data_IF_001381706953
#
_entry.id   IF_001381706953
#
_cell.length_a   1.000
_cell.length_b   1.000
_cell.length_c   1.000
_cell.angle_alpha   90.00
_cell.angle_beta   90.00
_cell.angle_gamma   90.00
#
_symmetry.space_group_name_H-M   'P 1'
#
loop_
_entity.id
_entity.type
_entity.pdbx_description
1 polymer ?
#
# COMPACT_ATOMS: atom_id res chain seq x y z
N UNK A 1 -21.07 27.19 28.52
CA UNK A 1 -20.18 27.90 29.45
C UNK A 1 -19.53 26.61 30.20
N UNK A 2 -18.32 26.20 29.87
CA UNK A 2 -17.59 25.93 30.97
C UNK A 2 -16.19 25.09 30.38
N UNK A 3 -15.57 25.90 30.42
CA UNK A 3 -13.85 25.89 30.21
C UNK A 3 -13.44 24.61 31.20
N UNK A 4 -12.57 23.97 30.01
CA UNK A 4 -11.90 22.83 30.89
C UNK A 4 -10.30 23.22 30.37
N UNK A 5 -9.26 23.16 31.15
CA UNK A 5 -7.93 23.87 31.68
C UNK A 5 -7.01 22.69 31.23
N UNK A 6 -6.05 22.89 30.18
CA UNK A 6 -5.09 22.13 29.62
C UNK A 6 -4.12 22.29 30.72
N UNK A 7 -3.77 20.77 31.19
CA UNK A 7 -2.53 20.54 32.35
C UNK A 7 -1.28 20.51 31.79
N UNK A 8 -0.74 21.15 31.96
CA UNK A 8 1.10 20.95 31.49
C UNK A 8 1.65 20.08 32.16
N UNK A 9 2.44 19.32 32.22
CA UNK A 9 3.13 18.11 32.50
C UNK A 9 4.85 18.53 32.25
N UNK A 10 5.88 18.91 33.21
CA UNK A 10 6.93 19.50 32.92
C UNK A 10 7.77 17.78 33.07
N UNK A 11 8.78 17.88 32.22
CA UNK A 11 10.09 17.05 32.08
C UNK A 11 10.68 16.44 33.17
N UNK A 12 10.91 15.86 34.03
CA UNK A 12 12.19 15.68 34.81
C UNK A 12 13.21 14.67 34.39
N UNK A 13 14.52 14.99 33.48
CA UNK A 13 15.80 14.82 33.32
C UNK A 13 16.45 14.32 34.39
N UNK A 14 16.68 12.90 34.21
CA UNK A 14 18.24 12.42 35.59
C UNK A 14 19.26 11.81 34.44
N UNK A 15 20.06 12.64 34.51
CA UNK A 15 21.28 11.78 33.83
C UNK A 15 22.21 10.74 35.11
N UNK A 16 22.72 9.81 34.74
CA UNK A 16 23.43 9.10 35.37
C UNK A 16 24.92 8.23 34.34
N UNK A 17 25.71 8.71 34.51
CA UNK A 17 27.00 8.22 34.08
C UNK A 17 27.73 7.46 35.13
N UNK A 18 28.22 6.16 35.08
CA UNK A 18 29.47 5.90 35.70
C UNK A 18 29.75 4.33 34.68
N UNK A 19 31.38 4.80 34.60
CA UNK A 19 32.27 3.85 34.31
C UNK A 19 33.22 3.34 34.64
N UNK A 20 32.86 1.82 34.11
CA UNK A 20 34.64 1.27 34.85
C UNK A 20 35.23 0.40 33.76
N UNK A 21 36.27 0.64 33.84
CA UNK A 21 37.58 0.22 33.22
C UNK A 21 38.09 -0.62 33.95
N UNK A 22 38.51 -2.26 33.37
CA UNK A 22 40.08 -2.34 33.16
C UNK A 22 40.17 -4.27 33.28
N UNK A 23 40.85 -4.60 32.31
CA UNK A 23 42.00 -5.84 32.30
C UNK A 23 41.77 -6.99 32.61
N UNK A 24 42.27 -7.87 31.93
CA UNK A 24 42.90 -8.88 32.12
C UNK A 24 42.46 -10.32 31.24
N UNK A 25 43.95 -9.97 30.83
CA UNK A 25 44.27 -11.26 29.87
C UNK A 25 43.95 -12.89 30.02
N UNK A 26 44.24 -13.66 28.73
CA UNK A 26 45.19 -14.42 28.25
C UNK A 26 44.12 -15.67 27.73
N UNK A 27 44.68 -16.33 26.42
CA UNK A 27 45.07 -17.38 25.77
C UNK A 27 43.65 -18.40 25.45
N UNK A 28 43.35 -19.11 24.05
CA UNK A 28 42.74 -20.36 23.75
C UNK A 28 42.76 -20.07 22.29
N UNK A 29 42.95 -20.50 21.38
CA UNK A 29 43.33 -20.98 20.22
C UNK A 29 41.96 -21.75 19.54
N UNK A 30 40.95 -20.77 18.55
CA UNK A 30 40.32 -22.26 18.02
C UNK A 30 39.69 -21.42 16.58
N UNK A 31 40.42 -21.71 16.02
CA UNK A 31 39.39 -22.10 14.39
C UNK A 31 38.46 -20.49 14.12
N UNK A 32 38.80 -19.64 13.17
CA UNK A 32 37.79 -18.80 12.50
C UNK A 32 36.53 -19.76 11.89
N UNK A 33 35.79 -19.94 11.53
CA UNK A 33 34.79 -19.39 11.07
C UNK A 33 34.73 -18.19 10.47
N UNK A 34 34.83 -17.99 9.01
CA UNK A 34 34.64 -16.60 8.44
C UNK A 34 33.48 -16.78 8.19
N UNK A 35 32.45 -16.29 9.26
CA UNK A 35 31.21 -15.42 8.65
C UNK A 35 30.77 -14.32 8.05
N UNK A 36 30.59 -14.16 6.82
CA UNK A 36 30.66 -13.29 5.67
C UNK A 36 29.24 -12.75 5.82
N UNK A 37 29.79 -11.62 7.45
CA UNK A 37 28.82 -10.25 7.05
C UNK A 37 28.48 -10.25 5.57
N UNK A 38 27.60 -10.08 4.84
CA UNK A 38 26.80 -9.06 4.08
C UNK A 38 26.28 -8.15 5.33
N UNK A 39 26.65 -7.12 5.12
CA UNK A 39 26.21 -5.50 5.13
C UNK A 39 25.77 -5.80 4.54
N UNK A 40 24.08 -5.65 4.91
CA UNK A 40 23.24 -5.25 4.02
C UNK A 40 23.54 -3.39 3.77
N UNK A 41 23.47 -3.66 2.31
CA UNK A 41 23.77 -2.52 1.93
C UNK A 41 22.78 -1.43 2.13
N UNK A 42 22.80 -0.13 2.99
CA UNK A 42 22.04 0.92 3.31
C UNK A 42 22.15 1.21 1.89
N UNK A 43 20.51 1.32 1.19
CA UNK A 43 20.28 2.17 0.32
C UNK A 43 19.86 3.24 0.69
N UNK A 44 20.68 4.51 0.36
CA UNK A 44 20.47 6.00 0.99
C UNK A 44 18.98 6.32 0.45
N UNK A 45 18.43 6.65 1.28
CA UNK A 45 16.59 7.14 0.92
C UNK A 45 16.85 8.54 0.18
N UNK A 46 16.29 8.89 -0.57
CA UNK A 46 15.73 9.91 -1.09
C UNK A 46 15.43 10.93 0.52
N UNK A 47 15.96 12.44 0.06
CA UNK A 47 15.39 13.44 0.74
C UNK A 47 13.86 13.33 1.07
N UNK A 48 13.08 12.83 0.45
CA UNK A 48 11.48 12.50 0.69
C UNK A 48 11.46 11.28 0.97
N UNK A 49 12.13 10.43 1.71
CA UNK A 49 11.84 9.18 2.10
C UNK A 49 12.69 8.96 3.38
N UNK A 50 12.32 9.34 4.81
CA UNK A 50 13.20 9.87 5.94
C UNK A 50 12.63 8.86 6.77
N UNK A 51 11.51 7.94 6.88
CA UNK A 51 11.04 7.11 7.77
C UNK A 51 11.46 5.35 7.16
N UNK A 52 12.21 4.80 8.10
CA UNK A 52 12.53 3.76 7.99
C UNK A 52 11.62 2.21 8.33
N UNK A 53 11.53 1.08 7.34
CA UNK A 53 10.92 0.39 7.44
C UNK A 53 9.99 0.12 8.58
N UNK A 54 10.75 -0.60 9.82
CA UNK A 54 10.63 -0.60 11.04
C UNK A 54 9.55 0.69 11.95
N UNK A 55 9.48 1.79 11.26
CA UNK A 55 9.01 2.84 12.01
C UNK A 55 7.30 3.37 10.96
N UNK A 56 7.63 2.91 9.63
CA UNK A 56 6.52 3.14 8.83
C UNK A 56 5.05 3.07 9.34
N UNK A 57 4.79 1.84 10.25
CA UNK A 57 3.60 1.62 10.40
C UNK A 57 3.07 2.17 11.70
N UNK A 58 3.94 2.92 12.77
CA UNK A 58 4.27 3.34 13.82
C UNK A 58 3.45 4.54 13.33
N UNK A 59 4.42 5.60 12.98
CA UNK A 59 4.11 6.85 11.73
C UNK A 59 2.68 6.68 11.28
N UNK A 60 2.21 5.79 10.53
CA UNK A 60 1.02 5.99 9.53
C UNK A 60 -0.32 5.63 10.77
N UNK A 61 -0.27 5.15 12.12
CA UNK A 61 -0.97 5.36 12.88
C UNK A 61 -2.09 4.09 12.83
N UNK A 62 -3.45 5.26 13.14
CA UNK A 62 -4.83 4.76 12.99
C UNK A 62 -5.12 5.06 11.61
N UNK A 63 -5.57 4.70 10.73
CA UNK A 63 -6.89 4.58 9.35
C UNK A 63 -7.73 4.93 9.37
N UNK A 64 -8.10 5.62 8.28
CA UNK A 64 -9.67 5.37 8.20
C UNK A 64 -9.58 4.79 6.65
N UNK A 65 -11.10 3.88 6.08
CA UNK A 65 -11.27 3.22 4.65
C UNK A 65 -11.71 4.05 4.22
N UNK A 66 -11.81 5.39 3.40
CA UNK A 66 -12.67 6.33 2.35
C UNK A 66 -13.33 4.62 1.74
N UNK A 67 -13.80 3.85 1.70
CA UNK A 67 -14.97 2.95 0.50
C UNK A 67 -16.48 3.60 0.54
N UNK A 68 -16.68 2.57 -0.89
CA UNK A 68 -18.14 2.63 -1.15
C UNK A 68 -18.37 3.94 -1.79
N UNK A 69 -16.96 4.48 -2.50
CA UNK A 69 -16.74 5.74 -3.51
C UNK A 69 -16.48 5.38 -4.70
N UNK A 70 -14.86 5.38 -4.33
CA UNK A 70 -14.10 5.73 -5.98
C UNK A 70 -13.73 4.03 -6.02
N UNK A 71 -14.18 2.80 -5.42
CA UNK A 71 -14.77 1.74 -5.80
C UNK A 71 -15.62 1.33 -6.34
N UNK A 72 -16.59 2.18 -5.80
CA UNK A 72 -18.15 1.94 -6.11
C UNK A 72 -18.72 1.47 -7.66
N UNK A 73 -19.55 0.66 -8.04
CA UNK A 73 -20.24 0.21 -9.71
C UNK A 73 -20.93 -0.02 -9.43
N UNK A 74 -21.88 -0.05 -10.92
CA UNK A 74 -22.68 -0.60 -11.11
C UNK A 74 -22.56 -1.61 -12.37
N UNK A 75 -23.15 -2.90 -12.81
CA UNK A 75 -22.70 -3.08 -13.84
C UNK A 75 -21.68 -3.09 -14.87
N UNK A 76 -20.47 -3.05 -14.14
CA UNK A 76 -18.96 -2.77 -14.44
C UNK A 76 -18.69 -0.78 -14.35
N UNK A 77 -19.65 -0.53 -14.26
CA UNK A 77 -19.09 1.14 -14.27
C UNK A 77 -18.93 1.55 -13.02
N UNK A 78 -18.09 2.31 -13.05
CA UNK A 78 -17.52 3.24 -11.89
C UNK A 78 -18.28 4.18 -11.76
N UNK A 79 -18.43 4.69 -10.90
CA UNK A 79 -19.56 5.73 -10.08
C UNK A 79 -19.34 5.92 -8.44
N UNK A 80 -19.05 6.89 -8.32
CA UNK A 80 -18.58 7.22 -6.82
C UNK A 80 -19.71 7.61 -5.64
N UNK A 81 -20.69 8.03 -6.28
CA UNK A 81 -22.18 7.99 -5.62
C UNK A 81 -22.79 7.00 -5.86
N UNK A 82 -22.55 5.18 -6.36
CA UNK A 82 -24.13 4.75 -7.09
C UNK A 82 -24.21 4.00 -5.94
N UNK A 83 -23.62 3.25 -4.74
CA UNK A 83 -23.78 2.82 -3.76
C UNK A 83 -24.52 3.73 -2.70
N UNK A 84 -24.57 5.10 -2.93
CA UNK A 84 -25.90 5.91 -2.02
C UNK A 84 -24.67 6.85 -1.27
N UNK A 85 -23.26 7.06 -1.26
CA UNK A 85 -22.38 7.86 -0.61
C UNK A 85 -22.73 9.18 -1.34
N UNK A 86 -22.25 10.28 -0.65
CA UNK A 86 -21.73 11.45 -1.62
C UNK A 86 -20.34 11.37 -2.06
N UNK A 87 -19.83 12.10 -3.23
CA UNK A 87 -18.80 12.22 -3.49
C UNK A 87 -18.00 12.72 -2.53
N UNK A 88 -16.08 12.72 -2.55
CA UNK A 88 -15.87 12.70 -1.38
C UNK A 88 -14.78 13.88 -1.66
N UNK A 89 -15.11 14.79 -0.13
CA UNK A 89 -14.88 16.32 -0.58
C UNK A 89 -13.59 16.49 0.95
N UNK A 90 -13.12 17.91 0.41
CA UNK A 90 -11.81 17.93 1.49
C UNK A 90 -12.37 18.12 3.05
N UNK A 91 -13.76 18.68 2.77
CA UNK A 91 -14.17 18.91 4.33
C UNK A 91 -14.51 17.48 4.72
N UNK A 92 -14.82 16.04 3.90
CA UNK A 92 -14.75 14.90 4.86
C UNK A 92 -13.37 14.45 5.10
N UNK A 93 -12.36 14.83 4.52
CA UNK A 93 -10.79 14.60 5.10
C UNK A 93 -10.41 15.11 6.06
N UNK A 94 -11.11 16.67 5.96
CA UNK A 94 -10.72 17.44 7.41
C UNK A 94 -11.44 16.87 8.61
N UNK A 95 -12.59 16.59 8.31
CA UNK A 95 -13.09 15.95 9.54
C UNK A 95 -12.58 14.33 10.12
N UNK A 96 -12.33 13.61 9.12
CA UNK A 96 -11.38 12.59 9.45
C UNK A 96 -10.33 12.67 10.28
N UNK A 97 -9.46 13.77 9.46
CA UNK A 97 -8.05 14.19 10.41
C UNK A 97 -8.42 14.71 11.68
N UNK A 98 -9.50 15.44 11.73
CA UNK A 98 -10.20 16.32 12.72
C UNK A 98 -10.39 14.99 13.96
N UNK A 99 -10.77 14.17 13.65
CA UNK A 99 -11.30 12.73 14.51
C UNK A 99 -9.75 11.83 14.93
N UNK A 100 -8.46 12.52 14.57
CA UNK A 100 -7.36 11.97 15.08
C UNK A 100 -6.98 10.81 14.48
N UNK A 101 -7.57 10.24 12.70
CA UNK A 101 -6.66 9.47 11.90
C UNK A 101 -5.44 10.14 11.57
N UNK A 102 -4.68 9.58 10.98
CA UNK A 102 -3.51 9.86 10.72
C UNK A 102 -2.96 9.49 9.31
N UNK A 103 -3.87 8.04 9.14
CA UNK A 103 -3.84 7.49 7.30
C UNK A 103 -5.09 7.40 6.92
N UNK A 104 -5.30 7.64 5.99
CA UNK A 104 -6.35 7.47 4.71
C UNK A 104 -6.30 6.24 3.88
N UNK A 105 -6.90 5.14 3.40
CA UNK A 105 -7.04 4.40 2.76
C UNK A 105 -8.13 5.00 1.56
N UNK A 106 -7.89 4.51 0.16
CA UNK A 106 -8.86 5.18 -0.59
C UNK A 106 -8.86 3.98 -1.76
N UNK A 107 -9.73 3.34 -1.71
CA UNK A 107 -10.20 1.61 -2.69
C UNK A 107 -10.89 2.79 -3.92
N UNK A 108 -9.76 2.05 -4.81
CA UNK A 108 -10.38 2.39 -6.44
C UNK A 108 -10.38 1.37 -7.24
N UNK A 109 -11.39 1.93 -7.98
CA UNK A 109 -11.27 0.60 -9.33
C UNK A 109 -11.82 1.31 -10.36
N UNK A 110 -10.71 0.68 -11.20
CA UNK A 110 -10.85 1.28 -12.89
C UNK A 110 -11.62 0.25 -13.87
N UNK A 111 -12.54 -0.91 -13.50
CA UNK A 111 -13.35 -1.71 -14.16
C UNK A 111 -13.48 -0.99 -15.91
N UNK A 112 -14.62 -0.09 -15.67
CA UNK A 112 -14.68 0.66 -17.53
C UNK A 112 -13.74 2.00 -17.73
N UNK A 113 -12.76 2.31 -17.18
CA UNK A 113 -11.97 3.26 -17.41
C UNK A 113 -10.57 3.02 -17.58
N UNK A 114 -10.72 1.48 -18.20
CA UNK A 114 -9.11 1.25 -19.16
C UNK A 114 -9.99 0.77 -20.76
N UNK A 115 -9.10 1.66 -21.34
CA UNK A 115 -9.38 1.36 -23.06
C UNK A 115 -8.89 0.22 -23.45
N UNK A 116 -9.13 -0.97 -23.38
CA UNK A 116 -8.23 -2.34 -23.99
C UNK A 116 -7.94 -2.25 -25.24
N UNK A 117 -8.66 -1.42 -26.12
CA UNK A 117 -8.25 -1.10 -27.64
C UNK A 117 -6.78 -0.20 -27.34
N UNK A 118 -6.47 0.71 -26.84
CA UNK A 118 -5.58 1.29 -27.04
C UNK A 118 -4.43 1.37 -25.90
N UNK A 119 -3.90 0.12 -25.56
CA UNK A 119 -2.82 -0.61 -24.51
C UNK A 119 -3.23 -0.20 -23.53
N UNK A 120 -4.26 -0.51 -22.79
CA UNK A 120 -4.64 -0.24 -21.56
C UNK A 120 -4.62 0.81 -21.18
N UNK A 121 -4.73 2.26 -22.13
CA UNK A 121 -4.98 3.19 -21.40
C UNK A 121 -6.07 3.69 -20.72
N UNK A 122 -5.41 3.81 -19.03
CA UNK A 122 -6.62 4.55 -17.85
C UNK A 122 -7.23 5.86 -18.44
N UNK A 123 -8.46 6.34 -17.97
CA UNK A 123 -8.83 7.16 -18.30
C UNK A 123 -8.13 8.47 -17.44
N UNK A 124 -7.87 9.60 -18.35
CA UNK A 124 -7.12 10.54 -17.53
C UNK A 124 -7.84 11.18 -16.39
N UNK A 125 -9.18 11.47 -17.05
CA UNK A 125 -10.17 12.19 -15.51
C UNK A 125 -10.42 11.98 -14.50
N UNK A 126 -10.53 9.80 -14.65
CA UNK A 126 -10.84 9.50 -13.66
C UNK A 126 -8.85 9.52 -12.70
N UNK A 127 -7.96 9.45 -13.29
CA UNK A 127 -6.60 9.69 -13.06
C UNK A 127 -6.78 10.89 -12.01
N UNK A 128 -7.21 12.24 -12.55
CA UNK A 128 -7.09 13.65 -12.13
C UNK A 128 -8.45 13.32 -10.61
N UNK A 129 -9.63 12.90 -10.63
CA UNK A 129 -10.47 12.61 -9.46
C UNK A 129 -9.70 12.14 -9.16
N UNK A 130 -8.58 10.69 -8.94
CA UNK A 130 -7.75 10.32 -7.65
C UNK A 130 -7.56 11.02 -7.33
N UNK A 131 -6.34 11.65 -7.88
CA UNK A 131 -5.32 12.35 -7.52
C UNK A 131 -6.01 13.60 -6.89
N UNK A 132 -7.47 14.17 -7.12
CA UNK A 132 -7.88 15.09 -6.30
C UNK A 132 -8.56 15.02 -4.72
N UNK A 133 -8.38 13.19 -4.79
CA UNK A 133 -8.36 12.70 -3.45
C UNK A 133 -8.06 13.05 -2.69
N UNK A 134 -6.40 12.31 -3.61
CA UNK A 134 -4.74 12.39 -3.08
C UNK A 134 -4.45 13.86 -1.92
N UNK A 135 -4.67 14.55 -2.66
CA UNK A 135 -4.78 15.73 -2.49
C UNK A 135 -5.28 16.72 -1.30
N UNK A 136 -6.44 16.13 -1.63
CA UNK A 136 -7.41 16.38 0.00
C UNK A 136 -6.50 15.87 1.32
N UNK A 137 -6.38 14.33 1.12
CA UNK A 137 -5.62 14.07 2.44
C UNK A 137 -3.75 14.46 2.66
N UNK A 138 -3.36 14.79 1.55
CA UNK A 138 -1.80 15.35 1.70
C UNK A 138 -2.56 17.10 2.29
N UNK A 139 -3.62 17.65 1.83
CA UNK A 139 -3.53 18.75 2.42
C UNK A 139 -4.29 19.02 3.96
N UNK A 140 -4.12 17.77 4.41
CA UNK A 140 -4.22 17.33 5.53
C UNK A 140 -3.05 16.63 6.55
N UNK A 141 -2.03 16.41 5.95
CA UNK A 141 -1.28 15.84 6.52
C UNK A 141 -0.97 14.20 6.76
N UNK A 142 -1.98 13.44 6.09
CA UNK A 142 -2.14 11.99 6.48
C UNK A 142 -0.97 11.36 5.14
N UNK A 143 -0.96 10.23 5.90
CA UNK A 143 -1.01 8.81 5.08
C UNK A 143 -1.92 8.67 4.08
N UNK A 144 -1.48 8.35 2.88
CA UNK A 144 -2.63 8.03 1.74
C UNK A 144 -2.16 6.50 1.02
N UNK A 145 -3.14 5.63 1.81
CA UNK A 145 -3.05 4.92 0.26
C UNK A 145 -3.98 3.81 -0.60
N UNK A 146 -3.50 4.21 -1.73
CA UNK A 146 -4.60 3.78 -3.25
C UNK A 146 -4.19 2.35 -3.70
N UNK A 147 -5.48 1.96 -3.92
CA UNK A 147 -5.19 0.57 -5.12
C UNK A 147 -5.83 0.29 -5.77
N UNK A 148 -5.87 -1.28 -6.31
CA UNK A 148 -7.06 -1.49 -7.28
C UNK A 148 -7.66 -1.99 -6.22
N UNK A 149 -9.06 -2.15 -6.40
CA UNK A 149 -10.20 -2.54 -5.72
C UNK A 149 -11.00 -3.38 -6.30
N UNK A 150 -12.14 -3.25 -7.04
CA UNK A 150 -13.17 -4.09 -7.66
C UNK A 150 -12.97 -4.99 -8.74
N UNK A 151 -11.55 -4.27 -9.03
CA UNK A 151 -11.37 -5.14 -10.47
C UNK A 151 -10.85 -7.18 -10.39
N UNK A 152 -10.99 -6.93 -9.34
CA UNK A 152 -10.72 -8.39 -9.07
C UNK A 152 -11.57 -9.64 -8.40
N UNK A 153 -12.81 -8.85 -8.17
CA UNK A 153 -13.74 -10.10 -7.62
C UNK A 153 -14.97 -10.68 -9.35
N UNK A 154 -14.75 -11.76 -8.62
CA UNK A 154 -15.51 -12.82 -10.07
C UNK A 154 -16.95 -12.22 -10.03
N UNK A 155 -17.65 -11.39 -8.45
CA UNK A 155 -18.91 -11.02 -8.37
C UNK A 155 -19.05 -9.71 -9.21
N UNK A 156 -18.42 -8.99 -9.52
CA UNK A 156 -18.34 -7.59 -10.22
C UNK A 156 -18.60 -7.81 -11.67
N UNK A 157 -19.58 -7.36 -12.47
CA UNK A 157 -19.45 -7.23 -14.05
C UNK A 157 -18.30 -6.28 -14.28
N UNK A 158 -17.59 -6.77 -15.69
CA UNK A 158 -16.54 -6.27 -15.93
C UNK A 158 -14.84 -6.50 -15.06
N UNK A 159 -15.44 -7.57 -13.73
CA UNK A 159 -13.78 -7.97 -13.43
C UNK A 159 -13.12 -8.52 -14.36
N UNK A 160 -11.52 -8.19 -14.39
CA UNK A 160 -10.83 -8.37 -15.10
C UNK A 160 -9.57 -8.96 -14.82
N UNK A 161 -9.11 -8.43 -13.51
CA UNK A 161 -7.96 -8.87 -12.64
C UNK A 161 -8.42 -10.41 -12.24
N UNK A 162 -8.17 -11.34 -12.35
CA UNK A 162 -8.72 -12.91 -11.37
C UNK A 162 -7.59 -13.60 -11.50
N UNK A 163 -7.14 -14.08 -10.74
CA UNK A 163 -6.25 -14.51 -10.40
C UNK A 163 -6.64 -16.56 -10.90
N UNK A 164 -7.68 -16.41 -11.22
CA UNK A 164 -8.47 -17.97 -11.66
C UNK A 164 -8.98 -17.79 -13.49
N UNK A 165 -8.44 -16.26 -13.95
CA UNK A 165 -8.92 -15.82 -15.30
C UNK A 165 -8.06 -17.32 -16.13
N UNK A 166 -8.98 -16.95 -17.55
CA UNK A 166 -8.47 -18.30 -18.54
C UNK A 166 -7.39 -17.75 -19.10
N UNK A 167 -7.28 -16.25 -19.83
CA UNK A 167 -5.94 -15.23 -20.21
C UNK A 167 -5.23 -14.78 -19.27
N UNK A 168 -4.41 -15.78 -18.53
CA UNK A 168 -3.68 -15.05 -17.59
C UNK A 168 -2.57 -14.14 -18.51
N UNK A 169 -1.87 -14.51 -19.39
CA UNK A 169 -0.85 -13.37 -20.13
C UNK A 169 -1.64 -11.92 -20.12
N UNK A 170 -2.54 -12.15 -20.33
CA UNK A 170 -3.46 -10.47 -20.86
C UNK A 170 -4.04 -10.21 -19.83
N UNK A 171 -3.96 -10.88 -18.80
CA UNK A 171 -4.26 -10.27 -17.10
C UNK A 171 -3.09 -9.53 -17.04
N UNK A 172 -1.71 -10.30 -17.08
CA UNK A 172 -0.35 -9.81 -16.65
C UNK A 172 -0.35 -8.60 -17.11
N UNK A 173 -0.14 -8.22 -18.64
CA UNK A 173 0.21 -7.35 -19.95
C UNK A 173 -0.91 -6.16 -18.75
N UNK A 174 -2.24 -6.48 -18.92
CA UNK A 174 -3.20 -5.03 -18.35
C UNK A 174 -2.55 -4.69 -17.20
N UNK A 175 -2.31 -5.78 -16.07
CA UNK A 175 -1.99 -5.25 -15.29
C UNK A 175 -0.86 -4.34 -14.86
N UNK A 176 -0.15 -4.96 -15.35
CA UNK A 176 1.48 -3.86 -15.83
C UNK A 176 1.29 -2.92 -16.08
N UNK A 177 0.75 -2.10 -17.28
CA UNK A 177 0.37 -1.05 -18.38
C UNK A 177 -0.62 -0.24 -17.11
N UNK A 178 -1.80 -0.80 -16.47
CA UNK A 178 -2.91 -0.22 -15.57
C UNK A 178 -1.77 0.59 -14.31
N UNK A 179 -0.71 -0.32 -13.87
CA UNK A 179 0.30 0.15 -12.70
C UNK A 179 1.25 0.98 -13.11
N UNK A 180 1.82 0.62 -14.19
CA UNK A 180 2.76 1.58 -14.67
C UNK A 180 2.10 2.92 -15.08
N UNK A 181 0.93 3.37 -15.44
CA UNK A 181 0.17 4.72 -15.72
C UNK A 181 0.36 5.21 -13.77
N UNK A 182 -0.46 4.65 -13.40
CA UNK A 182 -0.44 5.27 -11.49
C UNK A 182 0.93 5.64 -11.27
N UNK A 183 1.50 4.63 -11.61
CA UNK A 183 2.64 4.86 -10.88
C UNK A 183 3.57 6.27 -11.53
N UNK A 184 3.41 6.60 -12.58
CA UNK A 184 3.97 7.24 -13.45
C UNK A 184 3.42 8.77 -12.56
N UNK A 185 2.06 8.56 -13.00
CA UNK A 185 1.00 9.84 -12.32
C UNK A 185 1.48 10.20 -11.12
N UNK A 186 1.82 9.74 -10.21
CA UNK A 186 1.80 9.72 -8.65
C UNK A 186 3.33 9.45 -8.13
N UNK A 187 4.24 9.47 -9.23
CA UNK A 187 5.51 9.66 -8.98
C UNK A 187 6.54 10.63 -7.96
N UNK A 188 5.44 12.15 -8.40
CA UNK A 188 5.77 13.49 -7.44
C UNK A 188 5.47 13.04 -5.96
N UNK A 189 5.00 12.62 -5.72
CA UNK A 189 4.46 12.22 -4.64
C UNK A 189 5.63 11.96 -3.25
N UNK A 190 5.70 11.91 -1.91
CA UNK A 190 6.96 11.15 -1.29
C UNK A 190 5.97 10.42 -0.61
N UNK A 191 7.00 10.02 0.72
CA UNK A 191 6.92 8.89 1.51
C UNK A 191 5.08 9.07 2.16
N UNK A 192 4.55 10.10 1.86
CA UNK A 192 3.04 9.84 2.77
C UNK A 192 2.34 8.72 1.66
N UNK A 193 1.79 8.93 -0.03
CA UNK A 193 1.56 8.16 -0.37
C UNK A 193 1.98 6.56 -0.70
N UNK A 194 1.60 5.71 -0.34
CA UNK A 194 1.29 4.26 -0.28
C UNK A 194 0.59 3.45 -1.54
N UNK A 195 0.89 2.91 -2.09
CA UNK A 195 0.39 1.98 -3.20
C UNK A 195 0.26 0.49 -2.78
N UNK A 196 -1.06 0.07 -2.55
CA UNK A 196 -1.30 -1.23 -2.19
C UNK A 196 -1.36 -1.79 -3.94
N UNK A 197 -0.98 -3.13 -3.94
CA UNK A 197 -1.39 -3.79 -5.40
C UNK A 197 -2.73 -4.32 -5.49
N UNK A 198 -3.67 -4.72 -4.98
CA UNK A 198 -4.81 -5.26 -4.70
C UNK A 198 -5.20 -5.22 -3.87
N UNK A 199 -6.46 -5.32 -3.65
CA UNK A 199 -7.69 -5.87 -2.59
C UNK A 199 -7.49 -7.08 -2.09
N UNK A 200 -8.82 -7.88 -1.66
CA UNK A 200 -9.04 -9.24 -1.06
C UNK A 200 -9.03 -10.15 -2.62
N UNK A 201 -7.62 -10.03 -3.09
CA UNK A 201 -7.66 -11.01 -4.15
C UNK A 201 -8.15 -12.65 -3.86
N UNK A 202 -8.32 -13.18 -4.49
CA UNK A 202 -8.99 -14.72 -4.44
C UNK A 202 -9.59 -15.49 -5.44
N UNK A 203 -9.71 -16.69 -5.52
CA UNK A 203 -11.10 -17.04 -6.72
C UNK A 203 -12.59 -16.71 -6.07
N UNK A 204 -12.88 -16.39 -5.01
CA UNK A 204 -14.01 -16.08 -5.14
C UNK A 204 -14.73 -17.47 -4.21
N UNK A 205 -14.22 -18.50 -3.86
CA UNK A 205 -14.67 -19.87 -3.04
C UNK A 205 -14.04 -19.54 -1.56
N UNK A 206 -13.44 -18.94 -0.82
CA UNK A 206 -13.42 -18.21 0.57
C UNK A 206 -13.29 -19.87 1.48
N UNK A 207 -13.46 -20.73 0.91
CA UNK A 207 -13.15 -22.38 1.45
C UNK A 207 -11.70 -22.54 2.62
N UNK A 208 -10.43 -21.80 2.04
CA UNK A 208 -9.36 -21.71 2.82
C UNK A 208 -8.32 -22.79 2.20
N UNK A 209 -8.87 -23.36 1.02
CA UNK A 209 -8.05 -24.32 0.33
C UNK A 209 -7.40 -24.01 -1.11
N UNK A 210 -7.06 -22.80 -1.33
CA UNK A 210 -6.84 -22.08 -2.91
C UNK A 210 -5.88 -23.13 -3.51
N UNK A 211 -6.47 -23.10 -4.60
CA UNK A 211 -5.45 -23.82 -6.07
C UNK A 211 -4.29 -23.42 -5.59
N UNK A 212 -3.25 -23.72 -5.64
CA UNK A 212 -1.43 -23.64 -5.99
C UNK A 212 -1.18 -22.55 -7.24
N UNK A 213 -2.59 -23.15 -7.91
CA UNK A 213 -1.88 -22.30 -9.33
C UNK A 213 -2.30 -20.86 -9.55
N UNK A 214 -3.33 -20.73 -8.38
CA UNK A 214 -4.10 -19.35 -8.13
C UNK A 214 -3.34 -18.70 -7.21
N UNK A 215 -2.84 -19.09 -6.17
CA UNK A 215 -1.32 -18.37 -5.39
C UNK A 215 -0.37 -18.11 -6.49
N UNK A 216 0.24 -18.89 -7.10
CA UNK A 216 1.00 -18.63 -7.87
C UNK A 216 0.92 -16.90 -8.74
N UNK A 217 -0.41 -17.16 -9.70
CA UNK A 217 -0.38 -16.11 -10.01
C UNK A 217 -0.73 -14.65 -9.19
N UNK A 218 -1.32 -15.04 -7.75
CA UNK A 218 -1.85 -14.41 -6.88
C UNK A 218 0.28 -13.11 -6.69
N UNK A 219 0.97 -14.59 -6.88
CA UNK A 219 2.26 -13.57 -6.29
C UNK A 219 3.04 -13.32 -7.38
N UNK A 220 2.60 -13.77 -8.80
CA UNK A 220 3.39 -13.01 -10.22
C UNK A 220 2.59 -11.51 -10.21
N UNK A 221 1.19 -11.59 -10.02
CA UNK A 221 0.86 -9.92 -9.80
C UNK A 221 1.77 -9.05 -8.73
N UNK A 222 1.98 -9.28 -7.79
CA UNK A 222 2.71 -8.72 -6.63
C UNK A 222 3.91 -8.81 -7.01
N UNK A 223 4.29 -9.28 -7.60
CA UNK A 223 5.88 -9.25 -8.44
C UNK A 223 5.84 -8.08 -9.53
N UNK A 224 4.82 -8.33 -10.35
CA UNK A 224 4.52 -6.99 -11.27
C UNK A 224 4.38 -6.22 -11.09
N UNK A 225 3.73 -5.84 -9.97
CA UNK A 225 3.28 -4.55 -9.16
C UNK A 225 4.61 -4.06 -8.87
N UNK A 226 5.60 -4.84 -7.51
CA UNK A 226 6.85 -4.74 -7.33
C UNK A 226 7.47 -3.81 -8.26
N UNK A 227 8.12 -4.54 -9.29
CA UNK A 227 9.00 -4.25 -10.74
C UNK A 227 8.26 -3.07 -11.61
N UNK A 228 7.22 -3.33 -12.07
CA UNK A 228 6.85 -1.71 -12.64
C UNK A 228 6.63 -0.92 -11.54
N UNK A 229 6.18 -0.97 -9.87
CA UNK A 229 6.22 0.60 -9.64
C UNK A 229 8.37 0.94 -9.43
N UNK A 230 8.64 0.19 -9.03
CA UNK A 230 10.17 0.39 -9.30
C UNK A 230 11.05 0.85 -10.32
N UNK A 231 10.50 0.01 -11.40
CA UNK A 231 10.98 0.54 -12.81
C UNK A 231 10.35 1.87 -13.09
N UNK A 232 9.53 2.66 -12.59
CA UNK A 232 8.99 3.85 -12.86
C UNK A 232 10.43 4.83 -12.39
N UNK A 233 11.22 4.77 -11.90
CA UNK A 233 12.27 5.47 -11.47
C UNK A 233 11.58 6.31 -10.08
N UNK A 234 12.60 7.78 -10.14
CA UNK A 234 12.37 8.62 -9.06
C UNK A 234 11.65 8.38 -7.60
N UNK A 235 11.10 8.73 -7.39
CA UNK A 235 10.33 8.15 -5.55
C UNK A 235 9.64 7.25 -5.65
N UNK A 236 9.51 6.61 -6.86
CA UNK A 236 8.60 5.16 -6.88
C UNK A 236 9.57 4.20 -6.52
N UNK A 237 10.98 4.22 -6.50
CA UNK A 237 12.47 3.46 -6.08
C UNK A 237 12.35 2.86 -4.30
N UNK A 238 11.99 4.38 -3.34
CA UNK A 238 11.42 4.26 -2.47
C UNK A 238 10.24 4.09 -1.89
N UNK A 239 9.55 4.58 -3.03
CA UNK A 239 7.63 3.90 -1.97
C UNK A 239 7.68 2.83 -1.56
N UNK A 240 6.83 3.08 -0.43
CA UNK A 240 6.20 2.08 0.29
C UNK A 240 5.07 1.26 -0.55
N UNK A 241 5.17 0.26 -0.66
CA UNK A 241 4.34 -0.73 -1.44
C UNK A 241 3.46 -2.03 -0.42
N UNK A 242 2.46 -1.62 -0.47
CA UNK A 242 1.67 -3.12 0.30
C UNK A 242 1.29 -4.63 -0.55
N UNK A 243 1.57 -5.14 -0.30
CA UNK A 243 1.28 -6.99 -1.06
C UNK A 243 0.47 -7.51 -0.11
N UNK A 244 -1.24 -7.81 -0.18
CA UNK A 244 -1.53 -8.91 0.41
C UNK A 244 -1.14 -10.36 -0.16
N UNK A 245 -1.60 -10.83 0.98
CA UNK A 245 -1.29 -12.12 0.77
C UNK A 245 -2.97 -12.55 0.42
N UNK A 246 -3.19 -14.23 0.08
CA UNK A 246 -4.73 -14.37 -0.46
C UNK A 246 -5.64 -14.61 0.55
N UNK A 247 -6.19 -13.48 -0.13
CA UNK A 247 -7.48 -12.67 0.53
C UNK A 247 -7.60 -12.35 2.00
N UNK A 248 -6.45 -11.30 2.03
CA UNK A 248 -6.09 -10.78 2.88
C UNK A 248 -5.57 -11.16 4.40
N UNK A 249 -5.53 -12.92 4.03
CA UNK A 249 -5.90 -13.56 5.21
C UNK A 249 -4.58 -14.33 5.42
N UNK A 250 -4.04 -13.99 6.85
CA UNK A 250 -2.83 -14.25 7.31
C UNK A 250 -2.38 -15.47 7.46
N UNK A 251 -3.06 -16.86 8.03
CA UNK A 251 -2.73 -17.78 7.77
C UNK A 251 -2.42 -18.18 6.70
N UNK A 252 -3.36 -18.04 5.45
CA UNK A 252 -2.71 -18.04 4.44
C UNK A 252 -1.77 -17.32 3.62
N UNK A 253 -1.20 -16.69 4.17
CA UNK A 253 -0.12 -15.90 4.14
C UNK A 253 1.43 -16.10 4.85
N UNK A 254 1.18 -16.73 6.19
CA UNK A 254 2.33 -17.04 6.73
C UNK A 254 2.31 -18.62 6.63
N UNK A 255 1.15 -19.48 6.15
CA UNK A 255 1.63 -20.98 5.77
C UNK A 255 2.35 -21.85 5.30
N UNK A 256 1.98 -22.86 5.23
CA UNK A 256 3.03 -23.84 4.32
C UNK A 256 1.72 -23.76 2.58
N UNK A 257 1.39 -22.72 2.42
CA UNK A 257 0.55 -22.75 1.14
C UNK A 257 1.06 -22.49 -0.39
N UNK A 258 2.90 -22.15 0.02
CA UNK A 258 3.33 -22.19 -1.13
C UNK A 258 3.99 -20.42 -1.65
N UNK A 259 4.01 -19.55 -0.82
CA UNK A 259 4.17 -18.33 -1.09
C UNK A 259 6.28 -18.07 -0.34
#
# INVERSE_FOLDING_TARGET
>A
MKFWKRLTACALTAAMAAGFAACGSSGGDASKKEDSDKEDAVIPYDSDFTIGVDKIAEAMGAGWNVGNQLEANSGGKVNETVWGNPEITQELISAVADAGFTTVRVPVSYLDRIDDANGYQVDSAWLDRVEEVVQYCYNEGLYVIINMHGDGYNSIDGGWFLVNGEDQDMIREKYEAVWKQIAERFAKYDEHLIFESMNEESDGTYDGNPNKEYYANLNQYNQIFVDTVRGTGEKNTHRWLLVPGWNTNIEYTVGDYGF
#
